data_IF_295088654534
#
_entry.id   IF_295088654534
#
_cell.length_a   1.000
_cell.length_b   1.000
_cell.length_c   1.000
_cell.angle_alpha   90.00
_cell.angle_beta   90.00
_cell.angle_gamma   90.00
#
_symmetry.space_group_name_H-M   'P 1'
#
loop_
_entity.id
_entity.type
_entity.pdbx_description
1 polymer ?
#
# COMPACT_ATOMS: atom_id res chain seq x y z
N UNK A 1 15.59 -2.03 14.85
CA UNK A 1 16.51 -3.22 14.50
C UNK A 1 15.98 -3.24 13.08
N UNK A 2 14.66 -3.77 12.72
CA UNK A 2 14.48 -3.31 11.29
C UNK A 2 15.16 -2.52 10.21
N UNK A 3 15.36 -1.27 10.61
CA UNK A 3 15.72 -0.41 9.85
C UNK A 3 17.09 -0.54 9.62
N UNK A 4 17.95 -0.92 10.60
CA UNK A 4 19.49 -1.53 10.35
C UNK A 4 19.04 -2.87 9.02
N UNK A 5 18.26 -3.54 9.17
CA UNK A 5 18.17 -4.71 8.54
C UNK A 5 17.97 -3.80 7.09
N UNK A 6 16.94 -3.46 6.82
CA UNK A 6 16.62 -3.18 5.65
C UNK A 6 17.64 -1.79 5.21
N UNK A 7 18.26 -1.63 5.38
CA UNK A 7 19.14 -0.38 4.95
C UNK A 7 20.59 -1.29 4.53
N UNK A 8 21.11 -2.58 5.89
CA UNK A 8 21.84 -3.23 5.03
C UNK A 8 22.04 -4.16 3.87
N UNK A 9 20.54 -4.82 4.29
CA UNK A 9 20.26 -5.59 2.72
C UNK A 9 19.65 -4.64 1.69
N UNK A 10 19.11 -3.68 1.45
CA UNK A 10 18.90 -2.63 0.38
C UNK A 10 20.58 -1.90 -0.22
N UNK A 11 21.22 -1.70 0.83
CA UNK A 11 22.95 -1.71 -0.08
C UNK A 11 23.49 -2.75 -0.48
N UNK A 12 23.44 -3.94 0.08
CA UNK A 12 23.89 -5.08 -0.45
C UNK A 12 23.56 -5.33 -2.02
N UNK A 13 21.73 -4.88 -2.36
CA UNK A 13 21.08 -5.65 -3.46
C UNK A 13 21.64 -4.29 -4.23
N UNK A 14 21.79 -2.99 -3.62
CA UNK A 14 22.27 -2.45 -4.99
C UNK A 14 23.40 -2.18 -5.25
N UNK A 15 24.21 -2.26 -4.65
CA UNK A 15 26.10 -3.34 -4.77
C UNK A 15 26.18 -3.89 -5.83
N UNK A 16 25.08 -5.15 -6.08
CA UNK A 16 24.90 -6.17 -6.80
C UNK A 16 24.45 -6.49 -7.90
N UNK A 17 23.38 -5.53 -7.83
CA UNK A 17 22.04 -4.99 -9.03
C UNK A 17 21.68 -3.86 -8.80
N UNK A 18 22.52 -3.02 -9.05
CA UNK A 18 21.78 -1.46 -9.11
C UNK A 18 20.63 -1.02 -10.17
N UNK A 19 19.95 -1.77 -11.34
CA UNK A 19 19.08 -1.46 -11.73
C UNK A 19 17.75 -2.59 -11.46
N UNK A 20 18.37 -2.69 -9.96
CA UNK A 20 17.22 -3.35 -9.32
C UNK A 20 15.71 -2.45 -9.21
N UNK A 21 14.69 -2.72 -8.89
CA UNK A 21 13.00 -3.04 -8.20
C UNK A 21 13.35 -3.37 -7.35
N UNK A 22 12.92 -2.61 -6.01
CA UNK A 22 12.80 -3.02 -4.80
C UNK A 22 11.29 -2.79 -4.10
N UNK A 23 10.97 -3.83 -3.90
CA UNK A 23 9.55 -4.52 -3.32
C UNK A 23 9.89 -4.54 -2.04
N UNK A 24 9.31 -3.70 -1.46
CA UNK A 24 9.60 -3.37 0.20
C UNK A 24 8.31 -4.07 0.91
N UNK A 25 8.25 -5.06 1.77
CA UNK A 25 7.28 -6.34 2.51
C UNK A 25 7.33 -5.60 3.62
N UNK A 26 8.81 -5.17 4.19
CA UNK A 26 8.75 -5.46 6.15
C UNK A 26 8.05 -4.33 6.19
N UNK A 27 7.79 -4.55 7.46
CA UNK A 27 6.64 -3.63 8.49
C UNK A 27 7.72 -3.05 9.82
N UNK A 28 7.50 -1.48 10.22
CA UNK A 28 6.03 -0.75 9.82
C UNK A 28 6.31 -0.40 7.99
N UNK A 29 5.93 -0.50 6.77
CA UNK A 29 5.95 -0.48 5.81
C UNK A 29 6.49 0.89 5.40
N UNK A 30 5.65 1.54 5.35
CA UNK A 30 5.90 2.79 4.93
C UNK A 30 7.13 3.65 4.82
N UNK A 31 7.78 3.75 6.63
CA UNK A 31 9.55 3.79 6.92
C UNK A 31 9.81 3.04 6.41
N UNK A 32 9.66 1.13 6.31
CA UNK A 32 10.76 1.12 5.73
C UNK A 32 10.96 1.04 4.24
N UNK A 33 9.94 1.74 3.19
CA UNK A 33 10.18 1.78 2.06
C UNK A 33 11.18 3.45 2.25
N UNK A 34 10.79 4.25 2.93
CA UNK A 34 11.78 5.14 3.68
C UNK A 34 13.10 5.28 3.59
N UNK A 35 13.34 4.20 4.57
CA UNK A 35 14.66 3.92 4.96
C UNK A 35 15.37 3.14 3.33
N UNK A 36 14.63 2.12 3.10
CA UNK A 36 15.11 1.60 1.42
C UNK A 36 15.39 2.40 0.82
N UNK A 37 14.88 3.67 0.71
CA UNK A 37 14.74 4.64 -0.51
C UNK A 37 16.35 5.65 0.28
N UNK A 38 16.29 5.87 1.40
CA UNK A 38 17.29 6.71 1.74
C UNK A 38 18.99 5.60 1.72
N UNK A 39 18.94 4.33 1.52
CA UNK A 39 20.14 3.58 1.53
C UNK A 39 20.23 3.16 0.33
N UNK A 40 19.48 3.49 -0.81
CA UNK A 40 19.55 2.70 -2.32
C UNK A 40 20.02 3.54 -2.90
N UNK A 41 20.23 5.03 -2.92
CA UNK A 41 20.37 6.07 -3.71
C UNK A 41 20.20 6.39 -4.43
N UNK A 42 18.82 5.49 -5.29
CA UNK A 42 18.22 5.69 -6.64
C UNK A 42 16.73 6.50 -6.63
N UNK A 43 16.37 6.38 -7.91
CA UNK A 43 15.35 6.99 -8.41
C UNK A 43 14.21 6.47 -7.71
N UNK A 44 13.23 6.84 -7.18
CA UNK A 44 11.98 7.09 -5.87
C UNK A 44 11.10 5.71 -6.99
N UNK A 45 11.19 6.22 -8.35
CA UNK A 45 10.07 4.81 -8.83
C UNK A 45 10.84 3.34 -8.62
N UNK A 46 11.73 3.15 -8.52
CA UNK A 46 12.68 1.86 -8.13
C UNK A 46 12.44 1.56 -6.73
N UNK A 47 11.74 1.96 -5.79
CA UNK A 47 11.85 1.80 -4.08
C UNK A 47 10.47 2.05 -3.82
N UNK A 48 9.67 0.97 -3.72
CA UNK A 48 8.28 0.94 -3.33
C UNK A 48 8.01 -0.11 -2.43
N UNK A 49 6.53 -0.22 -1.49
CA UNK A 49 6.47 -0.91 -0.93
C UNK A 49 4.53 -1.68 -1.16
N UNK A 50 4.83 -2.97 -0.83
CA UNK A 50 3.60 -3.93 -1.35
C UNK A 50 2.56 -3.88 -0.23
N UNK A 51 2.04 -2.77 -0.30
CA UNK A 51 0.80 -2.40 0.83
C UNK A 51 -0.86 -2.49 0.12
N UNK A 52 -1.02 -1.91 -0.18
CA UNK A 52 -2.44 -1.33 -0.96
C UNK A 52 -2.88 -2.49 -1.44
N UNK A 53 -2.19 -3.06 -2.26
CA UNK A 53 -2.24 -4.57 -2.87
C UNK A 53 -3.20 -5.23 -2.32
N UNK A 54 -2.17 -6.11 -1.19
CA UNK A 54 -2.82 -6.63 0.10
C UNK A 54 -4.14 -6.26 1.10
N UNK A 55 -4.33 -4.70 1.01
CA UNK A 55 -5.16 -4.51 1.45
C UNK A 55 -6.53 -3.99 0.67
N UNK A 56 -6.37 -3.84 -0.20
CA UNK A 56 -7.44 -4.14 -1.60
C UNK A 56 -7.90 -5.65 -1.67
N UNK A 57 -7.07 -6.40 -1.49
CA UNK A 57 -7.54 -8.04 -1.29
C UNK A 57 -8.26 -8.49 -0.29
N UNK A 58 -7.92 -7.61 0.56
CA UNK A 58 -8.65 -7.95 1.99
C UNK A 58 -9.88 -7.41 1.86
N UNK A 59 -10.53 -5.90 1.43
CA UNK A 59 -11.48 -5.48 1.49
C UNK A 59 -12.22 -6.22 0.28
N UNK A 60 -11.42 -6.90 -0.67
CA UNK A 60 -12.22 -7.13 -1.64
C UNK A 60 -13.15 -8.76 -0.99
N UNK A 61 -11.99 -8.99 -0.07
CA UNK A 61 -12.47 -10.52 0.13
C UNK A 61 -13.87 -10.14 1.29
N UNK A 62 -13.86 -9.73 1.92
CA UNK A 62 -14.44 -9.03 2.92
C UNK A 62 -16.08 -8.85 2.36
N UNK A 63 -16.25 -8.10 0.90
CA UNK A 63 -17.55 -7.37 0.68
C UNK A 63 -17.85 -8.52 -0.92
N UNK A 64 -16.92 -9.25 -1.07
CA UNK A 64 -17.64 -10.78 -2.03
C UNK A 64 -18.46 -11.61 -0.78
N UNK A 65 -17.89 -11.61 0.36
CA UNK A 65 -18.49 -12.54 1.13
C UNK A 65 -19.94 -11.79 1.49
N UNK A 66 -19.71 -10.42 1.85
CA UNK A 66 -21.45 -9.68 2.48
C UNK A 66 -22.05 -10.18 1.02
N UNK A 67 -21.80 -9.36 -0.03
CA UNK A 67 -22.82 -9.40 -1.10
C UNK A 67 -22.41 -10.84 -2.24
N UNK A 68 -21.90 -12.00 -1.12
CA UNK A 68 -22.35 -13.25 -1.96
C UNK A 68 -22.10 -13.10 -3.75
N UNK A 69 -20.86 -12.63 -3.92
CA UNK A 69 -20.01 -12.29 -5.42
C UNK A 69 -18.81 -12.81 -5.21
N UNK A 70 -18.40 -12.68 -6.71
CA UNK A 70 -16.91 -13.27 -6.80
C UNK A 70 -16.53 -12.05 -6.00
N UNK A 71 -14.84 -12.28 -5.80
CA UNK A 71 -14.00 -11.09 -5.24
C UNK A 71 -13.81 -10.68 -6.49
N UNK A 72 -13.15 -11.61 -7.84
CA UNK A 72 -13.12 -11.28 -9.22
C UNK A 72 -13.35 -10.05 -9.65
N UNK A 73 -14.89 -9.62 -9.54
CA UNK A 73 -15.37 -8.33 -10.27
C UNK A 73 -15.33 -7.36 -9.26
N UNK A 74 -14.67 -7.09 -8.05
CA UNK A 74 -14.95 -6.39 -6.97
C UNK A 74 -13.38 -5.78 -7.44
N UNK A 75 -13.82 -4.28 -7.99
CA UNK A 75 -12.47 -3.13 -8.11
C UNK A 75 -12.56 -2.92 -6.56
N UNK A 76 -11.67 -2.46 -6.23
CA UNK A 76 -11.58 -1.50 -4.65
C UNK A 76 -10.76 -0.68 -5.03
N UNK A 77 -10.10 0.39 -4.01
CA UNK A 77 -9.06 1.11 -3.86
C UNK A 77 -9.06 1.61 -2.55
N UNK A 78 -7.83 1.94 -1.91
CA UNK A 78 -7.22 2.23 -0.21
C UNK A 78 -6.53 3.35 -0.57
N UNK A 79 -6.02 4.29 0.00
CA UNK A 79 -5.09 4.83 0.50
C UNK A 79 -4.45 4.95 1.53
N UNK A 80 -3.21 5.84 1.49
CA UNK A 80 -2.70 6.22 3.43
C UNK A 80 -1.56 4.78 3.39
N UNK A 81 -1.01 4.99 4.55
CA UNK A 81 -0.57 4.30 5.31
C UNK A 81 -0.99 2.71 5.33
N UNK A 82 -0.22 1.88 5.47
CA UNK A 82 -0.58 0.09 5.49
C UNK A 82 -0.50 0.14 7.14
N UNK A 83 -1.83 0.26 7.76
CA UNK A 83 -1.97 -0.36 8.67
C UNK A 83 -3.09 0.22 9.36
N UNK A 84 -3.41 0.52 10.59
CA UNK A 84 -4.87 0.98 10.79
C UNK A 84 -5.42 2.53 10.53
N UNK A 85 -4.54 3.48 10.02
CA UNK A 85 -4.97 4.55 9.32
C UNK A 85 -5.01 4.38 7.62
N UNK A 86 -5.52 3.25 7.19
CA UNK A 86 -5.79 3.07 5.55
C UNK A 86 -6.96 3.36 5.43
N UNK A 87 -7.07 4.01 4.48
CA UNK A 87 -8.10 5.22 3.86
C UNK A 87 -8.78 4.13 2.66
N UNK A 88 -9.89 3.08 2.74
CA UNK A 88 -11.06 2.75 1.58
C UNK A 88 -11.51 3.49 1.23
N UNK A 89 -12.00 3.51 0.03
CA UNK A 89 -12.38 4.89 -0.69
C UNK A 89 -14.01 3.97 -1.54
N UNK A 90 -14.98 3.72 -0.31
CA UNK A 90 -16.29 3.59 -1.45
C UNK A 90 -16.47 3.46 -2.60
N UNK A 91 -16.39 5.30 -2.77
CA UNK A 91 -16.86 5.84 -4.24
C UNK A 91 -16.37 5.59 -5.22
N UNK A 92 -15.00 4.94 -4.73
CA UNK A 92 -13.79 4.27 -6.28
C UNK A 92 -13.80 2.63 -6.11
N UNK A 93 -15.09 1.83 -5.24
CA UNK A 93 -15.17 0.31 -5.19
C UNK A 93 -16.11 0.49 -6.13
N UNK A 94 -15.95 -1.16 -6.83
CA UNK A 94 -17.70 -1.12 -7.55
C UNK A 94 -17.47 -2.74 -7.69
N UNK A 95 -18.74 -3.57 -8.07
CA UNK A 95 -18.95 -4.62 -7.98
C UNK A 95 -19.36 -4.80 -9.58
N UNK A 96 -18.94 -5.33 -10.71
CA UNK A 96 -19.26 -5.42 -11.90
C UNK A 96 -19.27 -4.28 -12.87
N UNK A 97 -18.88 -2.88 -12.26
CA UNK A 97 -19.13 -1.31 -12.64
C UNK A 97 -20.61 -0.78 -11.43
N UNK A 98 -20.93 -1.49 -10.38
CA UNK A 98 -21.92 -1.22 -9.98
C UNK A 98 -21.41 -0.60 -8.82
N UNK A 99 -21.55 0.66 -8.29
CA UNK A 99 -21.16 1.41 -7.30
C UNK A 99 -21.33 0.34 -5.84
N UNK A 100 -20.26 0.15 -5.15
CA UNK A 100 -20.50 -0.63 -3.99
C UNK A 100 -21.76 -0.09 -2.35
N UNK A 101 -21.91 1.42 -3.35
CA UNK A 101 -22.58 2.03 -2.55
C UNK A 101 -24.13 1.97 -2.56
N UNK A 102 -24.21 1.26 -4.19
CA UNK A 102 -25.85 1.03 -4.28
C UNK A 102 -26.00 -0.44 -4.13
N UNK A 103 -25.23 -1.12 -3.46
CA UNK A 103 -25.82 -2.92 -3.23
C UNK A 103 -25.25 -2.81 -1.96
N UNK A 104 -25.12 -2.21 -0.86
CA UNK A 104 -24.80 -2.80 0.82
C UNK A 104 -24.83 -1.24 1.77
N UNK A 105 -25.70 -1.68 2.38
CA UNK A 105 -26.28 -0.64 3.50
C UNK A 105 -24.74 -0.07 4.08
N UNK A 106 -24.96 1.42 4.51
CA UNK A 106 -23.62 2.36 4.80
C UNK A 106 -23.06 1.45 6.04
N UNK A 107 -23.91 1.08 7.06
CA UNK A 107 -23.56 0.63 8.13
C UNK A 107 -22.94 -0.64 7.97
N UNK A 108 -22.98 -1.51 7.24
CA UNK A 108 -22.48 -2.57 6.95
C UNK A 108 -20.92 -2.83 5.93
N UNK A 109 -21.23 -1.64 5.18
CA UNK A 109 -20.41 -1.10 4.54
C UNK A 109 -18.89 -0.89 5.33
N UNK A 110 -19.16 0.40 6.67
CA UNK A 110 -18.43 0.65 7.24
C UNK A 110 -17.67 -0.24 8.28
N UNK A 111 -18.70 -0.71 8.43
CA UNK A 111 -18.36 -2.22 9.55
C UNK A 111 -17.40 -3.24 8.64
N UNK A 112 -17.23 -3.27 7.50
CA UNK A 112 -16.49 -4.05 6.48
C UNK A 112 -14.92 -3.00 6.20
N UNK A 113 -15.19 -2.07 6.38
CA UNK A 113 -14.05 -0.76 6.12
C UNK A 113 -12.99 -1.03 7.69
N UNK A 114 -13.84 -1.01 9.17
CA UNK A 114 -12.93 -0.89 10.17
C UNK A 114 -12.50 -2.77 10.17
N UNK A 115 -13.10 -3.90 9.80
CA UNK A 115 -12.70 -4.96 9.93
C UNK A 115 -11.20 -5.20 8.79
N UNK A 116 -11.40 -4.47 7.77
CA UNK A 116 -10.51 -4.52 6.86
C UNK A 116 -9.26 -3.48 7.17
N UNK A 117 -8.95 -2.69 8.03
CA UNK A 117 -7.70 -1.68 8.55
C UNK A 117 -7.08 -3.08 9.76
N UNK A 118 -7.56 -3.74 10.45
CA UNK A 118 -7.20 -4.21 11.33
C UNK A 118 -7.36 -6.04 10.84
N UNK A 119 -7.57 -5.77 9.65
CA UNK A 119 -7.30 -7.72 9.08
C UNK A 119 -5.98 -8.51 9.06
N UNK A 120 -4.93 -7.74 9.26
CA UNK A 120 -3.64 -8.56 9.34
C UNK A 120 -3.56 -8.62 10.96
N UNK A 121 -3.95 -8.22 12.06
CA UNK A 121 -4.13 -8.29 13.17
C UNK A 121 -4.65 -9.52 13.44
N UNK A 122 -5.89 -9.35 13.04
CA UNK A 122 -6.95 -10.63 13.41
C UNK A 122 -6.24 -11.75 12.30
N UNK A 123 -5.95 -11.75 11.34
CA UNK A 123 -4.78 -13.29 11.04
C UNK A 123 -3.98 -13.39 12.00
N UNK A 124 -3.14 -12.73 12.45
CA UNK A 124 -2.42 -12.71 13.55
C UNK A 124 -2.35 -13.39 14.88
N UNK A 125 -4.10 -12.57 15.06
CA UNK A 125 -4.38 -13.45 16.18
C UNK A 125 -4.98 -15.00 15.99
N UNK A 126 -5.12 -15.32 15.18
CA UNK A 126 -5.99 -16.32 14.77
C UNK A 126 -4.86 -17.73 14.27
N UNK A 127 -4.07 -17.43 13.76
CA UNK A 127 -2.93 -17.94 13.62
C UNK A 127 -1.89 -18.63 14.14
N UNK A 128 -1.48 -17.68 15.11
CA UNK A 128 -0.20 -17.31 16.15
C UNK A 128 0.64 -17.12 15.16
N UNK A 129 0.59 -16.38 14.09
CA UNK A 129 1.80 -15.75 13.21
C UNK A 129 0.79 -14.77 12.06
N UNK A 130 1.93 -14.48 11.45
CA UNK A 130 1.87 -13.52 10.20
C UNK A 130 0.91 -14.90 8.73
N UNK A 131 0.78 -14.06 7.98
CA UNK A 131 -0.10 -14.05 6.91
C UNK A 131 0.83 -14.83 5.86
N UNK A 132 1.82 -15.52 5.64
CA UNK A 132 2.94 -15.56 4.60
C UNK A 132 1.98 -15.77 3.29
N UNK A 133 0.88 -16.22 2.81
CA UNK A 133 0.21 -16.79 1.04
C UNK A 133 -0.08 -15.50 0.65
N UNK A 134 -1.13 -14.38 1.34
CA UNK A 134 -1.70 -13.45 0.99
C UNK A 134 -0.55 -12.60 0.75
N UNK A 135 0.42 -11.67 1.50
CA UNK A 135 1.76 -11.31 1.04
C UNK A 135 2.45 -11.67 -0.09
N UNK A 136 2.83 -13.26 -0.09
CA UNK A 136 3.44 -13.20 -1.22
C UNK A 136 2.67 -13.22 -2.46
N UNK A 137 1.47 -13.72 -2.55
CA UNK A 137 0.50 -13.62 -3.82
C UNK A 137 0.48 -12.12 -3.83
N UNK A 138 0.16 -10.98 -3.29
CA UNK A 138 0.36 -9.45 -3.38
C UNK A 138 1.94 -8.90 -4.00
N UNK A 139 2.72 -9.48 -3.87
CA UNK A 139 3.81 -9.47 -3.96
C UNK A 139 4.45 -9.42 -5.89
N UNK A 140 3.58 -11.36 -5.56
CA UNK A 140 4.25 -11.42 -6.56
C UNK A 140 3.36 -11.16 -7.97
N UNK A 141 1.69 -10.37 -7.79
CA UNK A 141 1.44 -9.42 -8.94
C UNK A 141 2.04 -8.57 -9.18
N UNK A 142 2.99 -7.97 -8.34
CA UNK A 142 3.38 -6.89 -8.49
C UNK A 142 4.92 -7.26 -9.05
N UNK A 143 5.04 -7.98 -8.86
CA UNK A 143 6.71 -8.56 -10.00
C UNK A 143 6.51 -8.98 -11.18
N UNK A 144 5.27 -10.10 -11.26
CA UNK A 144 4.55 -9.95 -12.62
C UNK A 144 4.24 -8.82 -13.49
N UNK A 145 3.64 -7.73 -12.80
CA UNK A 145 3.35 -6.54 -14.08
C UNK A 145 4.56 -5.85 -14.31
N UNK A 146 5.45 -5.67 -13.23
CA UNK A 146 7.15 -5.27 -13.81
C UNK A 146 7.61 -6.34 -14.94
N UNK A 147 7.97 -7.55 -14.56
CA UNK A 147 8.93 -8.03 -15.97
C UNK A 147 7.63 -8.62 -16.77
N UNK A 148 6.67 -8.46 -16.82
CA UNK A 148 5.68 -8.98 -17.89
C UNK A 148 5.23 -7.32 -18.66
N UNK A 149 5.84 -5.79 -18.43
CA UNK A 149 5.33 -4.40 -18.66
C UNK A 149 3.96 -4.37 -18.33
N UNK A 150 2.62 -5.01 -17.62
CA UNK A 150 1.78 -5.01 -17.85
C UNK A 150 0.84 -3.45 -17.45
N UNK A 151 1.89 -2.58 -17.27
CA UNK A 151 1.03 -1.14 -16.28
C UNK A 151 0.14 -1.13 -15.78
N UNK A 152 -0.07 -2.44 -14.93
CA UNK A 152 -1.22 -2.27 -13.96
C UNK A 152 -1.31 -1.17 -12.92
N UNK A 153 -2.74 -0.87 -12.67
CA UNK A 153 -2.60 -0.22 -11.66
C UNK A 153 -3.17 -0.54 -10.27
N UNK A 154 -2.31 -0.52 -9.88
CA UNK A 154 -2.42 -0.97 -8.33
C UNK A 154 -2.20 0.24 -7.19
N UNK A 155 -2.72 0.26 -6.06
CA UNK A 155 -2.76 1.10 -4.88
C UNK A 155 -1.11 0.44 -3.91
N UNK A 156 0.05 0.73 -4.08
CA UNK A 156 1.37 0.94 -4.07
C UNK A 156 1.59 1.95 -2.99
N UNK A 157 2.76 1.74 -1.97
CA UNK A 157 3.37 2.76 -0.99
C UNK A 157 4.28 3.09 -2.19
N UNK A 158 4.12 4.44 -2.12
CA UNK A 158 5.26 5.07 -3.03
C UNK A 158 5.26 6.94 -2.43
N UNK A 159 6.79 7.31 -2.82
CA UNK A 159 7.09 8.37 -2.69
C UNK A 159 6.20 9.51 -3.19
N UNK A 160 5.90 10.21 -2.56
CA UNK A 160 5.06 11.46 -2.95
C UNK A 160 6.08 12.74 -3.12
N UNK A 161 6.00 13.64 -4.54
CA UNK A 161 7.20 14.35 -4.45
C UNK A 161 5.84 16.15 -5.12
N UNK A 162 4.85 15.93 -4.43
CA UNK A 162 3.59 17.08 -4.89
C UNK A 162 1.92 16.45 -5.07
N UNK A 163 2.02 14.97 -5.24
CA UNK A 163 0.44 14.50 -5.43
C UNK A 163 -0.11 14.82 -4.04
N UNK A 164 -1.39 14.84 -3.83
CA UNK A 164 -2.30 14.99 -3.01
C UNK A 164 -1.77 16.38 -2.20
N UNK A 165 -1.12 17.27 -2.51
CA UNK A 165 -0.59 18.17 -1.85
C UNK A 165 0.49 17.84 -0.86
N UNK A 166 0.99 16.66 -1.24
CA UNK A 166 2.12 16.06 0.05
C UNK A 166 3.22 16.12 -0.74
N UNK A 167 4.41 15.83 0.50
CA UNK A 167 6.16 16.03 -0.38
C UNK A 167 6.79 15.10 0.69
N UNK A 168 8.02 14.31 -0.12
CA UNK A 168 9.26 13.68 1.22
C UNK A 168 8.09 12.80 2.05
N UNK A 169 7.16 11.89 1.30
CA UNK A 169 6.79 10.96 2.53
C UNK A 169 6.18 9.89 1.50
N UNK A 170 6.59 8.40 2.01
CA UNK A 170 6.09 7.53 1.38
C UNK A 170 4.67 7.28 2.14
N UNK A 171 4.03 6.94 0.99
CA UNK A 171 2.26 6.75 0.85
C UNK A 171 1.53 5.93 0.03
N UNK A 172 0.47 5.48 0.69
CA UNK A 172 -0.59 4.17 -0.31
C UNK A 172 -1.47 5.35 -0.60
N UNK A 173 -0.81 5.15 -2.42
CA UNK A 173 -1.50 5.77 -3.33
C UNK A 173 -1.65 4.84 -4.91
N UNK A 174 -2.56 5.07 -6.01
CA UNK A 174 -3.15 4.00 -7.27
C UNK A 174 -1.28 4.56 -8.17
N UNK A 175 -0.79 3.91 -8.58
CA UNK A 175 0.38 4.43 -9.43
C UNK A 175 0.58 3.34 -10.65
N UNK A 176 0.89 3.45 -11.95
CA UNK A 176 0.94 2.36 -12.33
C UNK A 176 2.39 1.76 -12.65
N UNK A 177 2.18 0.80 -12.60
CA UNK A 177 3.23 -0.03 -12.26
C UNK A 177 3.75 -1.38 -13.36
N UNK A 178 5.12 -0.88 -14.08
CA UNK A 178 5.39 -1.21 -15.61
C UNK A 178 7.31 -1.66 -15.09
N UNK A 179 7.73 -1.83 -16.03
CA UNK A 179 8.84 -2.75 -16.61
C UNK A 179 9.88 -1.56 -15.20
N UNK A 180 9.68 -0.23 -15.69
CA UNK A 180 10.29 0.68 -14.99
C UNK A 180 10.30 1.30 -13.35
N UNK A 181 9.21 0.19 -13.29
CA UNK A 181 8.69 0.53 -11.55
C UNK A 181 7.84 1.58 -11.69
N UNK A 182 7.64 2.33 -10.45
CA UNK A 182 6.37 2.90 -10.32
C UNK A 182 6.34 4.10 -11.75
N UNK A 183 5.60 3.88 -12.53
CA UNK A 183 5.53 5.23 -14.29
C UNK A 183 4.80 6.34 -14.08
N UNK A 184 3.85 6.16 -13.32
CA UNK A 184 3.03 7.38 -13.19
C UNK A 184 2.28 7.13 -11.36
N UNK A 185 2.29 7.92 -10.66
CA UNK A 185 1.19 8.21 -9.39
C UNK A 185 0.26 8.74 -10.15
N UNK A 186 -1.03 8.16 -9.86
CA UNK A 186 -2.51 8.35 -10.55
C UNK A 186 -3.24 9.81 -9.06
N UNK A 187 -3.61 10.64 -9.02
CA UNK A 187 -4.24 11.70 -8.13
C UNK A 187 -5.95 11.25 -8.43
N UNK A 188 -6.50 10.83 -7.51
CA UNK A 188 -8.20 10.41 -7.46
C UNK A 188 -8.66 12.07 -6.57
N UNK A 189 -9.67 12.03 -7.23
CA UNK A 189 -10.56 13.49 -6.66
C UNK A 189 -11.20 12.80 -5.17
N UNK A 190 -10.84 13.34 -4.18
CA UNK A 190 -10.87 13.05 -2.90
C UNK A 190 -11.93 14.18 -2.27
N UNK A 191 -13.28 13.66 -1.96
CA UNK A 191 -14.44 14.68 -0.86
C UNK A 191 -13.26 15.04 0.08
N UNK A 192 -14.06 16.16 0.85
CA UNK A 192 -13.38 16.29 2.38
C UNK A 192 -12.45 15.88 2.98
N UNK A 193 -13.77 14.74 3.52
CA UNK A 193 -13.75 13.74 4.66
C UNK A 193 -12.68 12.79 4.25
N UNK A 194 -12.67 12.18 2.92
CA UNK A 194 -11.37 11.77 2.38
C UNK A 194 -10.03 11.94 2.56
N UNK A 195 -10.11 13.50 2.25
CA UNK A 195 -8.68 14.67 2.11
C UNK A 195 -8.30 14.33 3.94
N UNK A 196 -9.60 14.46 4.89
CA UNK A 196 -8.99 14.66 6.57
C UNK A 196 -8.49 12.97 6.73
N UNK A 197 -9.15 12.23 5.94
CA UNK A 197 -8.02 11.10 6.28
C UNK A 197 -7.30 10.62 6.26
N UNK A 198 -6.83 11.34 5.13
CA UNK A 198 -5.86 10.60 4.43
C UNK A 198 -4.69 11.83 5.01
N UNK A 199 -5.10 12.86 5.90
CA UNK A 199 -3.91 13.74 6.40
C UNK A 199 -3.69 13.13 7.37
N UNK A 200 -4.87 12.77 7.93
CA UNK A 200 -4.18 11.99 9.50
C UNK A 200 -3.54 10.72 9.47
N UNK A 201 -3.83 9.77 8.13
CA UNK A 201 -3.04 8.58 7.89
C UNK A 201 -1.46 9.49 7.28
N UNK A 202 -1.11 10.25 6.61
CA UNK A 202 0.43 10.82 6.11
C UNK A 202 1.04 11.72 7.35
N UNK A 203 -0.13 12.55 8.29
CA UNK A 203 0.51 12.53 9.48
C UNK A 203 1.00 11.03 10.54
N UNK A 204 0.40 10.22 10.91
CA UNK A 204 0.69 9.06 11.77
C UNK A 204 2.34 8.55 10.69
N UNK A 205 2.29 8.30 9.71
CA UNK A 205 3.55 7.79 8.55
C UNK A 205 4.81 8.95 8.71
N UNK A 206 4.14 10.40 8.91
CA UNK A 206 5.53 10.93 9.14
C UNK A 206 6.30 11.06 10.57
N UNK A 207 5.00 10.64 11.35
CA UNK A 207 5.57 10.72 12.95
C UNK A 207 6.53 9.36 12.87
N UNK A 208 6.22 8.42 12.50
CA UNK A 208 7.30 7.19 12.20
C UNK A 208 8.73 7.38 11.49
N UNK A 209 8.60 7.98 10.43
CA UNK A 209 9.60 8.52 9.59
C UNK A 209 10.62 9.30 10.65
N UNK A 210 10.52 10.28 11.25
CA UNK A 210 10.86 11.50 11.99
C UNK A 210 11.61 10.47 13.23
N UNK A 211 11.17 9.23 13.74
CA UNK A 211 11.72 8.71 14.74
C UNK A 211 12.76 7.81 13.55
N UNK A 212 12.91 7.34 12.59
CA UNK A 212 13.93 6.98 11.90
C UNK A 212 15.01 8.07 11.49
N UNK A 213 14.63 9.30 11.43
CA UNK A 213 15.79 10.78 10.98
C UNK A 213 16.38 10.76 12.24
N UNK A 214 15.31 11.04 13.19
CA UNK A 214 16.14 10.97 14.53
C UNK A 214 17.32 10.00 14.83
N UNK A 215 17.25 8.54 14.50
CA UNK A 215 18.43 7.52 14.68
C UNK A 215 19.79 7.78 13.84
N UNK A 216 19.59 9.04 13.02
CA UNK A 216 20.67 9.38 12.16
C UNK A 216 21.69 8.34 11.74
N UNK A 217 20.90 7.77 10.82
CA UNK A 217 21.49 6.14 10.35
C UNK A 217 21.78 6.27 8.71
N UNK A 218 21.74 7.69 8.18
CA UNK A 218 22.09 8.15 6.99
C UNK A 218 22.96 9.22 6.55
#
# INVERSE_FOLDING_TARGET
>A
TNAGIVKSVTENVIKHSPNAKIIIVSNPLDVMCYCAFLAAKVDSSKVFGMAGVLDTARYRAFLAEALNVSPKDIQALLLGGHGDTMVPLPRYTSVGGIPVTELIDADKLQAIIERTKVGGGELVKLMGTSAWYAPGAAAAQMVEAIIRDQKRVFPVCAMLNGEYGMKDIYLGVPVVLGKNGIEKIIEVKLDDQEKELLATSAKAVKSVMTVLDDMKMF
#
